data_IF_034970208105
#
_entry.id   IF_034970208105
#
_cell.length_a   1.000
_cell.length_b   1.000
_cell.length_c   1.000
_cell.angle_alpha   90.00
_cell.angle_beta   90.00
_cell.angle_gamma   90.00
#
_symmetry.space_group_name_H-M   'P 1'
#
loop_
_entity.id
_entity.type
_entity.pdbx_description
1 polymer ?
#
# COMPACT_ATOMS: atom_id res chain seq x y z
N UNK A 1 0.63 2.73 -26.69
CA UNK A 1 1.24 1.96 -25.46
C UNK A 1 2.84 2.22 -26.45
N UNK A 2 3.89 2.27 -25.87
CA UNK A 2 5.64 2.03 -25.66
C UNK A 2 4.89 0.41 -25.80
N UNK A 3 6.51 -0.22 -26.85
CA UNK A 3 6.65 -1.42 -27.07
C UNK A 3 7.88 -1.56 -25.97
N UNK A 4 7.59 -2.55 -24.68
CA UNK A 4 8.59 -2.70 -23.77
C UNK A 4 9.43 -3.76 -24.42
N UNK A 5 10.73 -2.79 -24.04
CA UNK A 5 12.30 -3.78 -24.75
C UNK A 5 12.31 -4.58 -24.73
N UNK A 6 11.49 -5.46 -23.69
CA UNK A 6 11.82 -6.78 -22.84
C UNK A 6 13.01 -6.51 -22.21
N UNK A 7 13.65 -5.70 -21.49
CA UNK A 7 14.41 -5.86 -20.59
C UNK A 7 14.07 -5.56 -18.79
N UNK A 8 14.78 -6.75 -18.33
CA UNK A 8 14.11 -7.28 -16.78
C UNK A 8 15.12 -6.21 -15.94
N UNK A 9 13.64 -6.02 -14.97
CA UNK A 9 13.65 -4.71 -14.21
C UNK A 9 13.45 -5.88 -12.88
N UNK A 10 14.12 -5.62 -11.87
CA UNK A 10 14.13 -5.78 -10.52
C UNK A 10 13.18 -5.70 -9.64
N UNK A 11 12.73 -4.07 -10.20
CA UNK A 11 11.72 -3.60 -9.34
C UNK A 11 10.72 -2.34 -10.33
N UNK A 12 9.51 -2.65 -9.95
CA UNK A 12 8.86 -1.94 -10.92
C UNK A 12 7.75 -1.60 -10.10
N UNK A 13 7.13 0.32 -10.29
CA UNK A 13 6.37 0.87 -10.01
C UNK A 13 5.59 1.11 -10.12
N UNK A 14 3.93 0.99 -10.09
CA UNK A 14 3.02 0.88 -10.62
C UNK A 14 2.04 1.81 -9.80
N UNK A 15 1.19 2.55 -10.66
CA UNK A 15 -0.04 3.89 -10.09
C UNK A 15 -0.58 3.86 -11.46
N UNK A 16 -2.03 4.71 -10.77
CA UNK A 16 -3.04 4.71 -11.94
C UNK A 16 -3.59 6.27 -11.43
N UNK A 17 -3.20 6.89 -12.60
CA UNK A 17 -3.78 8.31 -12.42
C UNK A 17 -4.89 8.79 -13.32
N UNK A 18 -6.16 8.94 -12.41
CA UNK A 18 -7.26 9.40 -13.40
C UNK A 18 -7.44 10.93 -13.84
N UNK A 19 -7.41 10.94 -15.06
CA UNK A 19 -7.72 11.93 -16.16
C UNK A 19 -9.20 12.52 -16.14
N UNK A 20 -9.73 11.97 -16.43
CA UNK A 20 -11.45 11.93 -15.61
C UNK A 20 -12.11 11.11 -15.41
N UNK A 21 -13.49 10.95 -15.12
CA UNK A 21 -14.81 10.59 -14.40
C UNK A 21 -14.05 8.49 -15.14
N UNK A 22 -14.03 8.57 -16.36
CA UNK A 22 -14.08 7.14 -16.59
C UNK A 22 -13.31 7.15 -17.59
N UNK A 23 -11.81 7.67 -17.17
CA UNK A 23 -10.64 7.58 -17.75
C UNK A 23 -9.39 7.53 -16.89
N UNK A 24 -8.62 6.66 -16.16
CA UNK A 24 -7.54 5.97 -16.06
C UNK A 24 -5.93 5.68 -16.89
N UNK A 25 -5.02 6.80 -16.19
CA UNK A 25 -3.68 5.73 -17.12
C UNK A 25 -3.09 5.36 -16.09
N UNK A 26 -3.53 4.02 -16.39
CA UNK A 26 -2.17 3.20 -15.55
C UNK A 26 -0.52 2.75 -16.17
N UNK A 27 0.00 3.29 -15.26
CA UNK A 27 1.40 3.45 -15.64
C UNK A 27 1.96 2.46 -14.86
N UNK A 28 3.10 1.82 -15.45
CA UNK A 28 4.27 0.97 -14.80
C UNK A 28 5.89 2.22 -15.21
N UNK A 29 6.41 2.02 -14.56
CA UNK A 29 7.78 2.70 -13.85
C UNK A 29 9.18 1.70 -13.48
N UNK A 30 10.24 2.12 -13.88
CA UNK A 30 11.67 2.04 -13.07
C UNK A 30 11.77 2.93 -12.84
N UNK A 31 12.74 3.47 -11.39
CA UNK A 31 12.74 4.39 -11.13
C UNK A 31 13.32 5.63 -11.85
N UNK A 32 13.44 5.17 -13.19
CA UNK A 32 14.23 6.53 -13.64
C UNK A 32 13.33 6.35 -15.06
N UNK A 33 12.17 6.01 -15.52
CA UNK A 33 11.92 6.11 -17.02
C UNK A 33 10.00 5.46 -16.65
N UNK A 34 9.29 5.72 -17.46
CA UNK A 34 8.17 5.18 -17.83
C UNK A 34 8.45 3.73 -18.74
N UNK A 35 7.85 2.77 -18.31
CA UNK A 35 8.49 1.25 -19.01
C UNK A 35 6.96 0.88 -19.71
N UNK A 36 5.80 1.24 -19.03
CA UNK A 36 4.24 1.00 -20.05
C UNK A 36 3.66 1.79 -19.64
N UNK A 37 2.31 1.98 -20.23
CA UNK A 37 1.03 2.66 -19.68
C UNK A 37 0.51 2.14 -20.47
N UNK A 38 -0.87 1.97 -19.94
CA UNK A 38 -2.32 1.43 -20.32
C UNK A 38 -4.07 2.76 -20.00
N UNK A 39 -4.30 2.90 -20.99
CA UNK A 39 -5.36 3.88 -20.95
C UNK A 39 -7.03 2.71 -20.45
N UNK A 40 -7.39 3.12 -19.58
CA UNK A 40 -8.64 2.33 -19.13
C UNK A 40 -9.90 3.09 -18.43
N UNK A 41 -11.04 2.55 -18.62
CA UNK A 41 -12.26 2.77 -17.96
C UNK A 41 -11.86 3.03 -16.47
N UNK A 42 -11.60 2.22 -15.45
CA UNK A 42 -11.10 1.59 -14.30
C UNK A 42 -9.68 0.76 -14.41
N UNK A 43 -9.70 0.67 -12.82
CA UNK A 43 -8.55 0.32 -12.40
C UNK A 43 -8.85 -1.22 -11.69
N UNK A 44 -9.42 -2.14 -13.18
CA UNK A 44 -9.59 -3.14 -12.81
C UNK A 44 -8.82 -4.65 -13.47
N UNK A 45 -8.63 -5.62 -12.89
CA UNK A 45 -7.36 -6.60 -13.03
C UNK A 45 -7.27 -7.00 -14.47
N UNK A 46 -8.36 -6.52 -15.12
CA UNK A 46 -7.94 -7.25 -16.92
C UNK A 46 -7.40 -5.98 -17.62
N UNK A 47 -7.67 -4.72 -16.96
CA UNK A 47 -6.44 -3.19 -17.22
C UNK A 47 -5.40 -3.54 -17.13
N UNK A 48 -5.05 -4.12 -15.55
CA UNK A 48 -3.57 -4.14 -15.28
C UNK A 48 -3.35 -5.36 -15.65
N UNK A 49 -3.59 -6.41 -16.00
CA UNK A 49 -2.79 -7.29 -16.64
C UNK A 49 -2.64 -7.22 -18.49
N UNK A 50 -3.09 -6.50 -18.91
CA UNK A 50 -3.20 -5.65 -19.91
C UNK A 50 -1.90 -4.61 -19.90
N UNK A 51 -1.59 -3.77 -18.96
CA UNK A 51 -0.84 -2.97 -18.57
C UNK A 51 0.91 -4.07 -18.78
N UNK A 52 0.60 -5.18 -17.90
CA UNK A 52 1.52 -5.90 -17.17
C UNK A 52 1.90 -7.14 -18.31
N UNK A 53 1.00 -7.50 -19.11
CA UNK A 53 1.44 -8.62 -19.91
C UNK A 53 2.55 -8.56 -20.86
N UNK A 54 3.15 -7.16 -21.41
CA UNK A 54 4.36 -7.27 -22.62
C UNK A 54 5.33 -7.09 -21.81
N UNK A 55 5.07 -6.55 -20.46
CA UNK A 55 6.56 -6.66 -19.54
C UNK A 55 7.15 -7.65 -18.80
N UNK A 56 8.01 -8.62 -19.02
CA UNK A 56 8.71 -9.49 -18.27
C UNK A 56 8.85 -9.41 -16.76
N UNK A 57 8.48 -10.29 -15.94
CA UNK A 57 7.95 -9.82 -14.56
C UNK A 57 8.76 -10.18 -13.26
N UNK A 58 8.54 -8.90 -12.90
CA UNK A 58 9.75 -8.21 -11.66
C UNK A 58 9.95 -8.95 -10.74
N UNK A 59 11.04 -9.14 -9.78
CA UNK A 59 10.99 -9.61 -8.74
C UNK A 59 9.84 -8.54 -7.53
N UNK A 60 9.81 -7.67 -7.43
CA UNK A 60 9.29 -6.61 -6.89
C UNK A 60 8.19 -5.74 -7.74
N UNK A 61 6.77 -5.37 -7.23
CA UNK A 61 6.24 -4.58 -8.09
C UNK A 61 5.83 -3.35 -6.65
N UNK A 62 6.05 -2.63 -6.74
CA UNK A 62 5.27 -1.41 -5.56
C UNK A 62 4.31 -0.63 -6.31
N UNK A 63 3.50 -0.55 -5.21
CA UNK A 63 1.65 -0.37 -5.92
C UNK A 63 1.01 0.25 -4.67
N UNK A 64 0.17 0.99 -4.77
CA UNK A 64 -0.70 1.61 -3.83
C UNK A 64 -1.96 0.55 -3.42
N UNK A 65 -2.06 -0.74 -3.81
CA UNK A 65 -2.60 -1.92 -3.11
C UNK A 65 -4.48 -1.89 -3.70
N UNK A 66 -4.26 -1.60 -4.73
CA UNK A 66 -5.94 -1.46 -5.54
C UNK A 66 -6.14 -2.84 -5.58
N UNK A 67 -7.21 -3.46 -5.13
CA UNK A 67 -7.50 -4.81 -5.28
C UNK A 67 -7.67 -5.41 -6.64
N UNK A 68 -7.73 -4.52 -7.54
CA UNK A 68 -7.57 -4.98 -9.47
C UNK A 68 -6.48 -5.30 -9.68
N UNK A 69 -5.19 -4.47 -9.13
CA UNK A 69 -3.28 -4.88 -9.56
C UNK A 69 -3.25 -6.38 -8.73
N UNK A 70 -4.04 -6.29 -7.79
CA UNK A 70 -3.54 -7.62 -6.31
C UNK A 70 -3.93 -8.90 -7.40
N UNK A 71 -4.79 -8.94 -8.01
CA UNK A 71 -5.49 -9.99 -9.06
C UNK A 71 -4.55 -10.05 -9.92
N UNK A 72 -4.12 -8.89 -11.16
CA UNK A 72 -3.52 -9.20 -12.20
C UNK A 72 -1.92 -9.44 -11.55
N UNK A 73 -1.33 -9.24 -10.82
CA UNK A 73 -0.13 -9.82 -10.23
C UNK A 73 -0.34 -11.56 -10.09
N UNK A 74 -1.28 -11.64 -9.63
CA UNK A 74 -1.13 -13.45 -9.25
C UNK A 74 -1.43 -14.19 -10.48
N UNK A 75 -2.20 -13.73 -11.78
CA UNK A 75 -3.19 -14.13 -12.48
C UNK A 75 -1.06 -13.85 -14.13
N UNK A 76 -0.41 -12.93 -13.51
CA UNK A 76 0.70 -12.71 -15.09
C UNK A 76 2.08 -12.26 -14.35
N UNK A 77 2.39 -12.43 -12.85
CA UNK A 77 3.41 -12.45 -12.36
C UNK A 77 3.35 -13.39 -10.72
N UNK A 78 3.01 -14.74 -11.08
CA UNK A 78 2.90 -15.21 -9.46
C UNK A 78 3.94 -15.56 -8.65
N UNK A 79 5.14 -15.11 -9.55
CA UNK A 79 6.49 -15.03 -8.42
C UNK A 79 7.14 -13.48 -8.50
N UNK A 80 6.23 -12.91 -8.64
CA UNK A 80 6.22 -11.53 -8.59
C UNK A 80 5.99 -10.97 -7.00
N UNK A 81 6.92 -10.19 -6.35
CA UNK A 81 6.54 -9.80 -4.74
C UNK A 81 5.80 -8.94 -4.59
N UNK A 82 4.73 -8.55 -4.31
CA UNK A 82 3.94 -7.12 -3.67
C UNK A 82 5.00 -6.32 -2.67
N UNK A 83 5.01 -4.93 -3.01
CA UNK A 83 5.67 -3.86 -1.94
C UNK A 83 4.28 -2.77 -1.44
N UNK A 84 3.85 -2.71 -0.39
CA UNK A 84 2.43 -1.84 -0.77
C UNK A 84 4.18 -0.12 -0.76
N UNK A 85 3.35 0.51 -1.06
CA UNK A 85 3.87 2.00 -1.34
C UNK A 85 3.52 2.40 -0.07
N UNK A 86 4.70 2.79 1.27
CA UNK A 86 4.44 3.29 2.58
C UNK A 86 4.20 4.77 2.44
N UNK A 87 4.02 5.65 1.55
CA UNK A 87 3.87 6.85 1.14
C UNK A 87 1.95 6.66 1.41
N UNK A 88 1.59 5.60 0.31
CA UNK A 88 0.40 5.86 0.45
C UNK A 88 -0.25 4.69 1.42
N UNK A 89 0.20 3.98 1.72
CA UNK A 89 0.05 3.27 3.20
C UNK A 89 -0.28 4.55 4.66
N UNK A 90 0.71 5.53 4.93
CA UNK A 90 0.52 6.61 5.31
C UNK A 90 -0.35 7.66 5.31
N UNK A 91 -0.46 8.05 3.83
CA UNK A 91 -1.88 8.79 3.27
C UNK A 91 -3.01 7.84 3.37
N UNK A 92 -3.41 7.13 3.78
CA UNK A 92 -4.61 6.67 4.11
C UNK A 92 -4.99 6.62 5.73
N UNK A 93 -4.19 6.10 6.61
CA UNK A 93 -3.87 6.58 7.73
C UNK A 93 -4.35 8.40 7.97
N UNK A 94 -3.89 9.22 7.50
CA UNK A 94 -3.98 10.65 7.21
C UNK A 94 -5.04 10.92 6.83
N UNK A 95 -5.62 10.53 5.81
CA UNK A 95 -7.31 10.81 5.51
C UNK A 95 -8.13 10.48 6.46
N UNK A 96 -7.80 9.45 7.35
CA UNK A 96 -8.79 8.94 8.43
C UNK A 96 -8.51 9.65 9.92
N UNK A 97 -6.78 9.66 10.36
CA UNK A 97 -6.44 10.60 11.33
C UNK A 97 -6.45 12.37 10.97
N UNK A 98 -6.54 12.83 9.69
CA UNK A 98 -6.40 14.32 9.70
C UNK A 98 -4.91 14.68 9.24
N UNK A 99 -4.58 15.75 9.38
CA UNK A 99 -2.72 16.02 9.78
C UNK A 99 -2.80 16.83 11.02
N UNK A 100 -3.58 17.12 11.78
CA UNK A 100 -3.89 17.71 12.92
C UNK A 100 -4.49 16.76 14.43
N UNK A 101 -4.29 15.64 14.49
CA UNK A 101 -5.42 14.45 15.02
C UNK A 101 -5.98 15.43 16.65
N UNK A 102 -6.68 15.56 16.97
CA UNK A 102 -7.23 16.39 18.12
C UNK A 102 -6.87 15.33 19.46
N UNK A 103 -7.41 13.51 19.11
CA UNK A 103 -7.17 12.24 20.35
C UNK A 103 -5.68 12.15 20.02
N UNK A 104 -5.05 11.44 21.54
CA UNK A 104 -3.96 11.11 21.97
C UNK A 104 -3.63 9.60 20.61
N UNK A 105 -4.80 9.06 20.74
CA UNK A 105 -4.83 7.76 20.18
C UNK A 105 -4.35 7.63 18.70
N UNK A 106 -5.30 9.34 18.13
CA UNK A 106 -4.85 9.71 16.34
C UNK A 106 -3.68 10.19 16.32
N UNK A 107 -3.18 11.38 17.17
CA UNK A 107 -1.42 11.41 17.63
C UNK A 107 -0.58 10.59 17.21
N UNK A 108 -0.64 9.81 18.38
CA UNK A 108 0.02 8.24 17.95
C UNK A 108 0.07 7.40 16.71
N UNK A 109 -0.82 7.36 16.44
CA UNK A 109 -1.40 6.16 15.43
C UNK A 109 -0.58 6.73 14.09
N UNK A 110 -0.89 8.21 13.60
CA UNK A 110 -0.63 9.65 13.05
C UNK A 110 1.17 9.62 13.04
N UNK A 111 1.65 9.07 13.58
CA UNK A 111 3.43 9.12 13.73
C UNK A 111 3.65 7.88 13.79
N UNK A 112 3.13 6.84 14.17
CA UNK A 112 3.57 5.76 13.74
C UNK A 112 3.55 5.54 11.97
N UNK A 113 2.56 5.79 11.64
CA UNK A 113 2.36 5.70 9.93
C UNK A 113 3.46 6.50 9.38
N UNK A 114 3.51 7.72 9.70
CA UNK A 114 4.45 8.61 9.09
C UNK A 114 5.83 7.90 9.00
N UNK A 115 6.03 7.32 9.99
CA UNK A 115 7.40 7.06 10.40
C UNK A 115 8.08 5.62 9.34
N UNK A 116 6.67 4.78 8.89
CA UNK A 116 6.86 3.83 7.72
C UNK A 116 7.69 4.40 6.43
N UNK A 117 7.51 5.55 6.37
CA UNK A 117 8.53 6.26 4.93
C UNK A 117 9.79 6.44 5.49
N UNK A 118 10.38 6.07 6.88
CA UNK A 118 11.76 6.53 7.28
C UNK A 118 12.54 4.94 7.63
N UNK A 119 11.97 3.51 7.14
CA UNK A 119 12.40 2.47 7.28
C UNK A 119 13.17 1.98 6.46
N UNK A 120 14.84 2.02 6.87
CA UNK A 120 15.53 1.52 6.27
C UNK A 120 16.12 -0.14 6.58
N UNK A 121 16.19 -0.53 7.45
CA UNK A 121 16.57 -2.10 8.02
C UNK A 121 15.33 -2.55 8.59
N UNK A 122 15.75 -3.87 9.08
CA UNK A 122 15.14 -5.56 9.32
C UNK A 122 14.63 -4.81 10.10
N UNK A 123 15.65 -4.27 11.43
CA UNK A 123 15.39 -3.85 13.17
C UNK A 123 14.81 -2.56 13.18
N UNK A 124 14.48 -1.62 12.14
CA UNK A 124 13.59 -1.04 12.12
C UNK A 124 12.53 -0.92 11.98
N UNK A 125 11.85 -2.06 10.79
CA UNK A 125 11.08 -2.93 10.70
C UNK A 125 9.97 -3.02 11.90
N UNK A 126 11.18 -4.29 12.51
CA UNK A 126 10.23 -5.16 13.51
C UNK A 126 10.01 -4.32 14.69
N UNK A 127 10.78 -2.80 15.04
CA UNK A 127 10.61 -2.02 15.82
C UNK A 127 9.54 -1.32 15.73
N UNK A 128 9.13 -1.22 14.31
CA UNK A 128 8.18 -0.62 14.22
C UNK A 128 6.86 -1.33 14.08
N UNK A 129 6.87 -2.75 13.87
CA UNK A 129 5.86 -3.39 13.90
C UNK A 129 5.05 -3.78 15.29
N UNK A 130 6.15 -4.01 16.47
CA UNK A 130 6.04 -4.12 17.97
C UNK A 130 5.32 -2.90 18.36
N UNK A 131 5.79 -1.75 18.11
CA UNK A 131 5.50 -0.03 18.58
C UNK A 131 3.82 -0.10 18.22
N UNK A 132 3.86 -0.89 16.40
CA UNK A 132 2.16 -0.42 16.25
C UNK A 132 1.49 -1.61 16.90
N UNK A 133 2.01 -2.76 17.00
CA UNK A 133 1.11 -3.78 18.14
C UNK A 133 0.61 -3.12 19.56
N UNK A 134 1.74 -2.68 20.15
CA UNK A 134 1.63 -2.14 21.71
C UNK A 134 0.21 -1.02 21.48
N UNK A 135 0.54 0.40 20.27
CA UNK A 135 -0.55 1.37 19.97
C UNK A 135 -2.13 0.37 19.69
N UNK A 136 -1.91 -1.42 19.58
CA UNK A 136 -3.35 -1.36 18.90
C UNK A 136 -4.07 -2.16 20.44
N UNK A 137 -2.98 -3.07 21.09
CA UNK A 137 -3.23 -3.21 22.67
C UNK A 137 -3.77 -2.46 23.20
N UNK A 138 -2.68 -1.26 23.82
CA UNK A 138 -3.10 0.00 24.54
C UNK A 138 -4.22 0.42 24.45
N UNK A 139 -4.94 1.06 22.85
CA UNK A 139 -6.17 1.73 22.67
C UNK A 139 -7.51 0.68 22.41
N UNK A 140 -7.16 -0.50 22.66
CA UNK A 140 -8.45 -1.75 22.00
C UNK A 140 -9.36 -1.48 22.89
N UNK A 141 -9.77 -0.98 24.23
CA UNK A 141 -11.16 -0.67 24.67
C UNK A 141 -11.64 0.79 23.94
N UNK A 142 -10.74 1.63 24.09
CA UNK A 142 -11.12 2.87 23.31
C UNK A 142 -11.66 2.75 22.12
N UNK A 143 -11.01 1.97 21.60
CA UNK A 143 -11.71 1.70 19.99
C UNK A 143 -13.02 0.90 19.93
N UNK A 144 -13.31 0.52 20.82
CA UNK A 144 -14.65 -0.16 21.24
C UNK A 144 -15.85 0.27 21.61
N UNK A 145 -15.50 1.67 22.10
CA UNK A 145 -16.22 2.47 22.63
C UNK A 145 -17.64 3.20 21.62
N UNK A 146 -18.78 3.05 22.04
CA UNK A 146 -19.90 3.05 21.20
C UNK A 146 -20.73 4.45 21.36
N UNK A 147 -21.54 5.22 20.89
CA UNK A 147 -22.35 5.91 20.79
C UNK A 147 -23.42 6.07 20.59
N UNK A 148 -24.52 6.21 20.85
CA UNK A 148 -25.70 6.21 20.19
C UNK A 148 -26.53 7.51 18.90
N UNK A 149 -26.28 7.46 17.84
CA UNK A 149 -26.71 8.45 17.00
C UNK A 149 -27.85 8.27 16.04
N UNK A 150 -28.83 8.62 15.82
CA UNK A 150 -30.24 8.63 15.54
C UNK A 150 -30.45 7.65 15.89
N UNK A 151 -30.60 6.98 16.70
CA UNK A 151 -31.05 5.74 17.72
C UNK A 151 -30.45 4.20 16.94
N UNK A 152 -29.34 4.61 16.62
CA UNK A 152 -28.12 3.57 15.93
C UNK A 152 -27.33 3.77 16.47
N UNK A 153 -26.53 2.74 17.39
CA UNK A 153 -25.13 1.68 18.32
C UNK A 153 -24.42 2.32 17.46
N UNK A 154 -23.39 3.23 17.01
CA UNK A 154 -21.98 3.18 16.22
C UNK A 154 -20.78 3.19 17.33
N UNK A 155 -19.93 3.15 16.83
CA UNK A 155 -18.37 3.08 16.87
C UNK A 155 -18.18 4.90 17.15
N UNK A 156 -17.96 5.10 18.26
CA UNK A 156 -17.60 6.30 18.74
C UNK A 156 -16.08 6.90 17.81
N UNK A 157 -15.58 6.09 17.19
CA UNK A 157 -13.94 6.23 16.69
C UNK A 157 -13.59 5.40 15.52
N UNK A 158 -14.88 5.31 14.89
CA UNK A 158 -14.63 4.71 13.47
C UNK A 158 -13.84 4.89 12.91
N UNK A 159 -13.89 6.17 12.76
CA UNK A 159 -12.37 6.64 11.71
C UNK A 159 -10.60 5.97 12.00
N UNK A 160 -10.74 6.11 13.59
CA UNK A 160 -9.39 5.33 13.93
C UNK A 160 -9.51 4.04 13.82
N UNK A 161 -10.90 3.41 13.78
CA UNK A 161 -10.87 1.69 13.76
C UNK A 161 -10.50 1.92 12.13
N UNK A 162 -10.89 2.59 11.40
CA UNK A 162 -10.29 2.29 9.51
C UNK A 162 -9.33 2.38 9.70
N UNK A 163 -8.36 3.25 10.23
CA UNK A 163 -6.95 3.55 10.22
C UNK A 163 -6.04 2.38 10.74
N UNK A 164 -6.73 1.81 11.83
CA UNK A 164 -6.02 0.58 12.35
C UNK A 164 -6.02 -0.43 11.42
N UNK A 165 -7.43 -0.91 11.10
CA UNK A 165 -7.92 -1.68 10.14
C UNK A 165 -6.85 -2.17 8.90
N UNK A 166 -6.93 -0.69 8.11
CA UNK A 166 -6.08 -0.59 7.56
C UNK A 166 -4.77 -1.13 7.37
N UNK A 167 -3.82 -0.27 8.34
CA UNK A 167 -2.91 -0.59 8.85
C UNK A 167 -2.64 -2.52 9.27
N UNK A 168 -2.98 -2.88 9.91
CA UNK A 168 -3.38 -4.16 10.18
C UNK A 168 -3.53 -4.95 8.83
N UNK A 169 -4.15 -4.82 8.38
CA UNK A 169 -4.60 -5.63 7.22
C UNK A 169 -2.76 -5.73 5.89
N UNK A 170 -2.16 -4.68 6.28
CA UNK A 170 -1.15 -4.89 5.68
C UNK A 170 0.17 -5.28 6.43
N UNK A 171 0.03 -5.27 7.06
CA UNK A 171 0.95 -6.01 8.54
C UNK A 171 1.07 -6.92 8.57
N UNK A 172 -0.72 -7.92 8.17
CA UNK A 172 -1.03 -9.28 8.19
C UNK A 172 -0.69 -9.69 6.96
N UNK A 173 -0.59 -8.79 5.65
CA UNK A 173 0.09 -9.43 4.77
C UNK A 173 1.36 -9.47 4.36
N UNK A 174 2.24 -8.91 5.11
CA UNK A 174 4.05 -8.91 4.83
C UNK A 174 3.66 -7.99 3.88
N UNK A 175 3.37 -7.05 3.26
CA UNK A 175 3.64 -6.30 2.17
C UNK A 175 4.57 -5.29 2.23
N UNK A 176 4.58 -4.60 3.73
CA UNK A 176 5.43 -3.11 4.03
C UNK A 176 6.55 -2.89 4.18
N UNK A 177 7.06 -4.15 3.88
CA UNK A 177 8.64 -4.67 4.28
C UNK A 177 9.33 -5.34 3.09
N UNK A 178 9.02 -5.76 2.08
CA UNK A 178 9.25 -6.82 1.28
C UNK A 178 10.53 -6.07 0.91
N UNK A 179 10.63 -4.92 0.31
CA UNK A 179 11.60 -4.05 0.17
C UNK A 179 12.93 -4.50 1.04
N UNK A 180 12.79 -4.91 2.01
CA UNK A 180 14.27 -4.98 3.00
C UNK A 180 14.55 -6.77 3.59
N UNK A 181 13.31 -7.67 2.10
CA UNK A 181 13.67 -8.86 2.00
C UNK A 181 15.38 -9.07 1.50
N UNK A 182 16.26 -9.85 2.58
CA UNK A 182 17.69 -10.15 2.19
C UNK A 182 17.97 -10.82 0.70
N UNK A 183 16.61 -11.85 0.25
CA UNK A 183 16.65 -12.16 -0.66
C UNK A 183 16.48 -11.97 -2.50
N UNK A 184 16.50 -10.29 -1.88
CA UNK A 184 16.30 -9.24 -3.08
C UNK A 184 17.49 -8.64 -3.04
N UNK A 185 18.21 -8.28 -1.93
CA UNK A 185 19.39 -7.81 -1.96
C UNK A 185 20.43 -8.55 -2.59
N UNK A 186 20.66 -9.49 -2.62
CA UNK A 186 21.24 -10.63 -2.83
C UNK A 186 21.85 -11.17 -4.60
N UNK A 187 20.77 -10.42 -5.24
CA UNK A 187 20.80 -11.06 -6.54
C UNK A 187 21.65 -9.59 -7.05
N UNK A 188 22.91 -9.07 -6.63
CA UNK A 188 23.41 -7.96 -7.96
C UNK A 188 23.70 -8.71 -9.23
N UNK A 189 24.60 -7.94 -10.21
CA UNK A 189 25.24 -8.70 -11.62
C UNK A 189 26.15 -9.55 -10.95
#
# INVERSE_FOLDING_TARGET
MPVPDGELHRVLYVDGIWVARDLVVLICCSGERVVSWYMARSENSRAWSALMAPIPAPDVVVTDGGSGFAKAVRETGPRTRVQRCTFHAFSQVKRYTTTRPKLQAGRELYLIARDLMGIETLHQAELWVERYLDWCGFWADFLEDRTVVDGRRVYTHERLRRARSSLSSLVSAGTLFTYLDPGLTKAGP
#
